data_IF_472817903275
#
_entry.id   IF_472817903275
#
_cell.length_a   1.000
_cell.length_b   1.000
_cell.length_c   1.000
_cell.angle_alpha   90.00
_cell.angle_beta   90.00
_cell.angle_gamma   90.00
#
_symmetry.space_group_name_H-M   'P 1'
#
loop_
_entity.id
_entity.type
_entity.pdbx_description
1 polymer ?
#
# COMPACT_ATOMS: atom_id res chain seq x y z
N UNK A 1 -15.68 30.82 -10.60
CA UNK A 1 -16.49 30.27 -10.15
C UNK A 1 -17.02 31.49 -9.10
N UNK A 2 -18.27 32.11 -8.78
CA UNK A 2 -18.40 33.04 -8.21
C UNK A 2 -19.16 32.39 -6.73
N UNK A 3 -18.94 33.11 -5.72
CA UNK A 3 -18.59 32.86 -4.06
C UNK A 3 -19.81 32.15 -3.05
N UNK A 4 -20.58 31.46 -4.01
CA UNK A 4 -22.15 30.61 -3.68
C UNK A 4 -21.63 29.33 -3.83
N UNK A 5 -19.95 28.41 -3.92
CA UNK A 5 -20.04 27.08 -3.62
C UNK A 5 -19.17 26.55 -2.25
N UNK A 6 -18.77 27.26 -1.76
CA UNK A 6 -17.92 26.97 -0.80
C UNK A 6 -18.77 26.90 1.05
N UNK A 7 -19.77 27.23 0.73
CA UNK A 7 -20.98 27.20 1.95
C UNK A 7 -20.24 28.62 3.00
N UNK A 8 -20.22 29.48 2.45
CA UNK A 8 -20.07 30.69 2.80
C UNK A 8 -18.35 30.89 3.29
N UNK A 9 -17.73 29.79 3.04
CA UNK A 9 -16.23 30.31 3.33
C UNK A 9 -15.37 30.81 2.16
N UNK A 10 -13.96 31.77 2.61
CA UNK A 10 -13.29 32.17 1.76
C UNK A 10 -12.12 31.40 0.51
N UNK A 11 -11.54 31.50 -0.67
CA UNK A 11 -10.94 30.31 -0.93
C UNK A 11 -9.94 30.54 -0.19
N UNK A 12 -9.66 31.67 0.51
CA UNK A 12 -8.40 31.55 1.17
C UNK A 12 -8.54 30.23 3.02
N UNK A 13 -9.27 30.57 3.31
CA UNK A 13 -9.73 29.74 4.44
C UNK A 13 -9.71 28.19 3.26
N UNK A 14 -10.64 28.05 2.26
CA UNK A 14 -10.57 26.36 2.03
C UNK A 14 -9.00 25.94 1.92
N UNK A 15 -8.26 27.06 1.07
CA UNK A 15 -6.82 26.83 0.80
C UNK A 15 -5.84 26.59 2.08
N UNK A 16 -6.33 26.87 3.37
CA UNK A 16 -5.66 26.93 4.50
C UNK A 16 -5.99 25.52 5.14
N UNK A 17 -6.93 25.04 5.24
CA UNK A 17 -7.65 23.99 5.44
C UNK A 17 -7.09 22.91 4.97
N UNK A 18 -7.07 22.99 3.54
CA UNK A 18 -6.65 21.93 2.49
C UNK A 18 -4.69 22.08 2.77
N UNK A 19 -3.81 22.90 3.16
CA UNK A 19 -3.03 22.77 3.43
C UNK A 19 -2.91 22.18 5.00
N UNK A 20 -3.20 22.03 6.10
CA UNK A 20 -3.68 21.78 6.46
C UNK A 20 -3.32 20.33 7.32
N UNK A 21 -4.56 20.04 6.09
CA UNK A 21 -4.57 18.75 5.96
C UNK A 21 -3.71 17.80 5.21
N UNK A 22 -3.06 18.57 4.00
CA UNK A 22 -1.65 17.95 3.48
C UNK A 22 -0.50 17.65 4.90
N UNK A 23 -0.94 18.83 5.50
CA UNK A 23 0.38 18.47 6.57
C UNK A 23 0.09 17.70 7.43
N UNK A 24 -1.18 17.42 7.54
CA UNK A 24 -1.01 16.26 8.58
C UNK A 24 -0.66 14.33 8.05
N UNK A 25 -1.17 14.51 6.62
CA UNK A 25 -0.87 13.84 5.96
C UNK A 25 0.44 12.78 6.43
N UNK A 26 1.20 14.06 5.49
CA UNK A 26 2.95 14.21 5.67
C UNK A 26 3.26 14.02 7.14
N UNK A 27 2.65 14.41 8.11
CA UNK A 27 3.36 14.47 9.60
C UNK A 27 2.74 12.48 9.82
N UNK A 28 1.75 12.35 9.49
CA UNK A 28 1.00 10.65 9.27
C UNK A 28 2.24 10.15 8.26
N UNK A 29 3.26 10.29 7.80
CA UNK A 29 4.05 9.73 6.72
C UNK A 29 3.84 9.31 4.85
N UNK A 30 2.35 10.12 5.03
CA UNK A 30 2.16 10.14 4.04
C UNK A 30 2.82 11.06 2.46
N UNK A 31 3.37 10.25 1.78
CA UNK A 31 4.07 11.15 0.63
C UNK A 31 2.84 11.81 -0.27
N UNK A 32 2.20 12.94 0.27
CA UNK A 32 0.98 13.52 -0.67
C UNK A 32 1.90 14.13 -1.87
N UNK A 33 3.17 14.51 -1.49
CA UNK A 33 3.77 15.45 -2.21
C UNK A 33 4.06 14.61 -4.18
N UNK A 34 4.51 13.47 -4.07
CA UNK A 34 4.27 12.81 -4.78
C UNK A 34 2.96 12.97 -5.78
N UNK A 35 1.64 13.16 -5.41
CA UNK A 35 0.30 12.92 -6.52
C UNK A 35 0.57 14.15 -6.24
N UNK A 36 0.87 15.37 -6.19
CA UNK A 36 1.27 16.56 -7.12
C UNK A 36 1.63 16.78 -8.55
N UNK A 37 2.61 15.42 -8.74
CA UNK A 37 3.02 15.17 -10.30
C UNK A 37 1.62 14.31 -11.13
N UNK A 38 1.05 14.05 -10.14
CA UNK A 38 -0.10 13.00 -11.42
C UNK A 38 -1.02 14.32 -11.62
N UNK A 39 -1.67 14.34 -12.84
CA UNK A 39 -2.57 15.28 -13.94
C UNK A 39 -4.31 15.23 -13.49
N UNK A 40 -4.28 14.75 -12.26
CA UNK A 40 -5.79 14.45 -12.16
C UNK A 40 -5.99 13.73 -10.80
N UNK A 41 -5.86 14.58 -9.07
CA UNK A 41 -6.51 13.89 -8.10
C UNK A 41 -8.25 14.26 -7.88
N UNK A 42 -9.35 12.93 -8.38
CA UNK A 42 -10.09 13.37 -8.27
C UNK A 42 -10.94 13.93 -7.03
N UNK A 43 -11.36 14.90 -6.84
CA UNK A 43 -11.83 15.33 -5.54
C UNK A 43 -10.92 16.66 -4.92
N UNK A 44 -10.12 16.51 -5.74
CA UNK A 44 -8.79 17.94 -5.61
C UNK A 44 -9.32 19.28 -6.17
N UNK A 45 -9.45 20.66 -5.48
CA UNK A 45 -9.70 21.61 -6.40
C UNK A 45 -8.07 22.15 -7.51
N UNK A 46 -7.68 21.37 -8.35
CA UNK A 46 -7.00 21.82 -9.48
C UNK A 46 -7.76 21.18 -10.50
N UNK A 47 -8.70 21.42 -10.83
CA UNK A 47 -9.28 20.55 -11.89
C UNK A 47 -10.58 21.21 -12.81
N UNK A 48 -10.55 22.67 -12.01
CA UNK A 48 -11.71 23.68 -12.76
C UNK A 48 -10.87 24.30 -13.75
N UNK A 49 -10.85 24.44 -14.84
CA UNK A 49 -10.05 24.87 -15.47
C UNK A 49 -9.58 26.76 -15.19
N UNK A 50 -8.41 27.09 -15.73
CA UNK A 50 -8.00 28.17 -15.21
C UNK A 50 -8.94 28.95 -14.66
N UNK A 51 -9.30 29.08 -13.83
CA UNK A 51 -9.63 30.37 -12.59
C UNK A 51 -7.92 30.61 -12.43
N UNK A 52 -8.00 31.65 -12.76
CA UNK A 52 -6.45 32.04 -11.96
C UNK A 52 -6.84 32.99 -11.12
N UNK A 53 -6.35 31.98 -9.59
CA UNK A 53 -6.37 32.02 -8.76
C UNK A 53 -5.74 33.35 -8.10
N UNK A 54 -6.49 34.05 -7.56
CA UNK A 54 -5.36 35.66 -7.17
C UNK A 54 -4.02 35.56 -6.68
N UNK A 55 -3.01 36.16 -6.96
CA UNK A 55 -1.76 35.62 -7.44
C UNK A 55 -1.32 35.85 -5.50
N UNK A 56 -1.55 36.27 -5.02
CA UNK A 56 -1.78 35.63 -3.33
C UNK A 56 -1.87 34.66 -3.10
N UNK A 57 -3.07 33.88 -3.35
CA UNK A 57 -3.49 32.54 -3.23
C UNK A 57 -2.39 31.55 -4.20
N UNK A 58 -2.21 31.72 -5.05
CA UNK A 58 -1.23 30.72 -5.65
C UNK A 58 0.18 30.81 -5.23
N UNK A 59 0.32 32.14 -4.36
CA UNK A 59 2.05 32.73 -4.07
C UNK A 59 2.12 31.51 -2.70
N UNK A 60 0.63 31.70 -1.83
CA UNK A 60 0.81 31.05 -0.81
C UNK A 60 0.35 29.61 -0.50
N UNK A 61 0.16 29.05 -1.69
CA UNK A 61 0.30 27.25 -2.09
C UNK A 61 1.71 26.97 -2.52
N UNK A 62 2.32 27.54 -3.06
CA UNK A 62 3.73 27.53 -4.08
C UNK A 62 4.65 27.54 -2.76
N UNK A 63 4.85 28.60 -1.84
CA UNK A 63 5.71 28.85 -1.11
C UNK A 63 5.92 27.77 0.31
N UNK A 64 4.36 27.62 0.80
CA UNK A 64 3.90 26.44 1.48
C UNK A 64 4.08 24.87 1.19
N UNK A 65 3.86 24.31 -0.08
CA UNK A 65 4.46 23.68 -0.01
C UNK A 65 5.73 23.29 -1.07
N UNK A 66 6.37 24.32 -1.27
CA UNK A 66 8.17 24.41 -0.99
C UNK A 66 8.68 24.20 0.06
N UNK A 67 8.15 25.02 1.10
CA UNK A 67 8.75 24.70 2.48
C UNK A 67 7.99 23.39 3.29
N UNK A 68 7.19 22.65 2.75
CA UNK A 68 6.83 21.59 3.17
C UNK A 68 7.79 20.34 2.39
N UNK A 69 8.12 19.93 1.57
CA UNK A 69 9.03 19.76 0.36
C UNK A 69 10.33 20.20 0.59
N UNK A 70 10.43 20.72 0.95
CA UNK A 70 12.09 20.93 2.15
C UNK A 70 12.19 20.23 3.68
N UNK A 71 11.09 20.21 3.70
CA UNK A 71 11.13 20.08 5.37
C UNK A 71 11.29 18.50 5.19
N UNK A 72 10.25 17.72 4.13
CA UNK A 72 10.36 16.32 4.26
C UNK A 72 11.66 15.99 3.52
N UNK A 73 12.43 16.41 2.18
CA UNK A 73 13.46 16.40 1.65
C UNK A 73 14.68 16.33 2.39
N UNK A 74 14.44 17.54 4.11
CA UNK A 74 15.17 17.47 4.52
C UNK A 74 15.51 16.28 5.39
N UNK A 75 14.61 15.58 5.52
CA UNK A 75 13.92 14.60 6.42
C UNK A 75 14.44 13.22 5.69
N UNK A 76 15.34 13.43 4.07
CA UNK A 76 15.12 12.69 2.93
C UNK A 76 16.61 11.26 3.44
N UNK A 77 16.70 11.42 5.05
CA UNK A 77 17.32 10.25 4.75
C UNK A 77 16.48 9.44 5.42
N UNK A 78 15.16 9.02 5.13
CA UNK A 78 13.99 8.81 5.09
C UNK A 78 13.93 7.26 6.11
N UNK A 79 13.25 7.47 6.92
CA UNK A 79 13.17 5.62 7.78
C UNK A 79 12.59 5.11 6.75
N UNK A 80 12.98 3.37 7.12
CA UNK A 80 12.26 2.48 6.25
C UNK A 80 10.90 2.70 7.12
N UNK A 81 9.49 2.61 6.08
CA UNK A 81 8.18 1.81 6.52
C UNK A 81 8.36 0.58 7.14
N UNK A 82 8.38 0.79 8.53
CA UNK A 82 8.28 -0.43 9.38
C UNK A 82 6.48 -1.06 9.93
N UNK A 83 6.17 -2.20 9.29
CA UNK A 83 4.47 -2.61 9.54
C UNK A 83 4.75 -3.77 9.99
N UNK A 84 3.47 -3.98 10.70
CA UNK A 84 3.12 -5.38 11.30
C UNK A 84 1.42 -5.58 11.50
N UNK A 85 1.40 -4.71 12.16
CA UNK A 85 -0.60 -4.86 12.93
C UNK A 85 -0.91 -4.56 11.55
N UNK A 86 -2.26 -5.08 11.75
CA UNK A 86 -3.72 -4.75 10.91
C UNK A 86 -4.35 -2.97 10.92
N UNK A 87 -3.56 -3.02 12.21
CA UNK A 87 -5.05 -1.81 12.67
C UNK A 87 -3.75 -0.74 13.21
N UNK A 88 -2.57 -0.47 12.77
CA UNK A 88 -2.02 0.41 12.17
C UNK A 88 -1.78 0.98 10.86
N UNK A 89 -1.11 2.03 10.81
CA UNK A 89 -0.95 2.76 9.44
C UNK A 89 0.08 1.61 8.96
N UNK A 90 -0.39 1.34 7.85
CA UNK A 90 0.33 0.49 6.67
C UNK A 90 -0.05 -1.29 7.25
N UNK A 91 -0.62 -1.32 7.37
CA UNK A 91 -1.76 -2.91 8.19
C UNK A 91 -2.70 -3.03 6.68
N UNK A 92 -2.18 -2.46 5.76
CA UNK A 92 -2.90 -3.17 4.64
C UNK A 92 -2.00 -3.80 3.76
N UNK A 93 -0.59 -3.98 4.05
CA UNK A 93 0.77 -4.80 3.48
C UNK A 93 0.63 -6.21 3.94
N UNK A 94 -0.06 -5.85 5.61
CA UNK A 94 -0.18 -7.86 5.81
C UNK A 94 -1.01 -8.32 4.54
N UNK A 95 -0.48 -9.58 4.94
CA UNK A 95 -1.21 -10.90 4.72
C UNK A 95 -2.12 -11.21 5.11
N UNK A 96 -2.51 -10.63 5.73
CA UNK A 96 -4.01 -11.09 6.43
C UNK A 96 -5.35 -9.92 6.76
N UNK A 97 -4.81 -9.01 5.63
CA UNK A 97 -5.29 -7.45 5.46
C UNK A 97 -6.64 -7.95 4.56
N UNK A 98 -7.81 -7.72 5.00
CA UNK A 98 -9.37 -8.38 4.15
C UNK A 98 -9.51 -7.80 3.01
N UNK A 99 -8.36 -8.06 2.16
CA UNK A 99 -8.72 -7.48 0.64
C UNK A 99 -8.61 -8.93 -0.38
N UNK A 100 -9.92 -9.04 -0.68
CA UNK A 100 -10.14 -10.32 -1.49
C UNK A 100 -9.89 -10.44 -3.00
N UNK A 101 -8.83 -10.98 -3.29
CA UNK A 101 -7.99 -11.27 -5.06
C UNK A 101 -8.65 -12.44 -5.60
N UNK A 102 -8.83 -12.06 -6.93
CA UNK A 102 -9.19 -13.32 -7.66
C UNK A 102 -8.04 -13.65 -8.58
N UNK A 103 -7.71 -14.68 -8.34
CA UNK A 103 -6.38 -16.10 -8.41
C UNK A 103 -7.03 -17.36 -8.67
N UNK A 104 -6.60 -17.92 -9.93
CA UNK A 104 -6.66 -19.14 -10.76
C UNK A 104 -7.78 -19.38 -10.36
N UNK A 105 -8.92 -19.00 -11.31
CA UNK A 105 -10.61 -19.23 -11.52
C UNK A 105 -11.16 -19.08 -9.59
N UNK A 106 -10.37 -18.43 -8.71
CA UNK A 106 -11.18 -18.44 -7.49
C UNK A 106 -10.69 -16.65 -6.71
N UNK A 107 -11.98 -16.82 -6.00
CA UNK A 107 -11.31 -15.22 -4.89
C UNK A 107 -11.21 -16.28 -3.86
N UNK A 108 -10.38 -15.41 -3.50
CA UNK A 108 -9.46 -15.79 -2.14
C UNK A 108 -9.49 -14.48 -1.23
N UNK A 109 -10.32 -14.52 0.03
CA UNK A 109 -11.02 -13.60 1.20
C UNK A 109 -9.52 -12.79 1.53
N UNK A 110 -8.10 -13.37 1.80
CA UNK A 110 -7.09 -12.74 1.66
C UNK A 110 -5.99 -13.16 0.98
N UNK A 111 -4.82 -12.69 1.58
CA UNK A 111 -3.09 -13.22 0.60
C UNK A 111 -2.86 -14.44 1.77
N UNK A 112 -3.35 -14.51 2.98
CA UNK A 112 -3.22 -15.64 3.76
C UNK A 112 -3.80 -17.19 3.19
N UNK A 113 -5.20 -17.04 2.51
CA UNK A 113 -5.84 -18.44 2.55
C UNK A 113 -5.52 -18.73 1.15
N UNK A 114 -4.61 -17.71 0.17
CA UNK A 114 -4.04 -18.66 -0.93
C UNK A 114 -2.87 -18.95 -0.65
N UNK A 115 -2.39 -18.26 0.25
CA UNK A 115 -0.76 -18.31 0.07
C UNK A 115 -0.70 -19.89 1.09
N UNK A 116 -2.07 -19.98 2.05
CA UNK A 116 -1.62 -21.31 2.60
C UNK A 116 -2.41 -22.06 1.90
N UNK A 117 -3.37 -22.39 1.31
CA UNK A 117 -3.92 -23.28 0.31
C UNK A 117 -2.86 -24.00 -0.60
N UNK A 118 -1.95 -22.98 -0.88
CA UNK A 118 -1.14 -23.70 -2.50
C UNK A 118 -0.09 -24.42 -1.93
N UNK A 119 -0.39 -24.41 -0.58
CA UNK A 119 0.80 -25.77 -0.03
C UNK A 119 -0.09 -26.82 -0.19
N UNK A 120 -1.18 -27.11 -0.58
CA UNK A 120 -1.89 -28.64 -0.84
C UNK A 120 -2.81 -27.99 -2.41
N UNK A 121 -2.56 -27.85 -3.09
CA UNK A 121 -3.33 -27.56 -4.86
C UNK A 121 -3.11 -29.20 -5.09
N UNK A 122 -4.88 -29.36 -5.47
CA UNK A 122 -4.50 -30.41 -6.48
C UNK A 122 -5.38 -30.98 -5.13
N UNK A 123 -5.61 -30.98 -3.73
CA UNK A 123 -6.24 -31.43 -2.76
C UNK A 123 -7.32 -31.23 -2.11
N UNK A 124 -8.12 -32.12 -1.37
CA UNK A 124 -9.49 -31.14 -0.62
C UNK A 124 -8.72 -30.19 0.35
N UNK A 125 -7.85 -30.17 0.69
CA UNK A 125 -7.40 -29.19 1.72
C UNK A 125 -7.42 -27.82 0.88
N UNK A 126 -6.83 -27.57 -0.15
CA UNK A 126 -7.25 -26.44 -0.91
C UNK A 126 -8.08 -25.60 -0.38
N UNK A 127 -9.23 -26.22 -1.00
CA UNK A 127 -10.95 -25.63 -0.86
C UNK A 127 -11.10 -25.59 0.36
N UNK A 128 -10.19 -26.44 1.69
CA UNK A 128 -11.14 -26.65 3.14
C UNK A 128 -10.25 -25.01 3.74
N UNK A 129 -8.79 -24.86 3.56
CA UNK A 129 -8.31 -23.60 3.86
C UNK A 129 -8.68 -22.43 2.89
N UNK A 130 -9.10 -22.45 1.45
CA UNK A 130 -9.72 -20.89 0.73
C UNK A 130 -11.29 -20.69 1.54
N UNK A 131 -12.24 -21.71 2.20
CA UNK A 131 -13.10 -21.76 2.66
C UNK A 131 -12.96 -21.35 3.90
N UNK A 132 -11.89 -21.00 4.96
CA UNK A 132 -12.04 -20.62 6.46
C UNK A 132 -12.54 -19.55 6.79
N UNK A 133 -13.30 -18.96 7.42
CA UNK A 133 -13.75 -17.87 7.87
C UNK A 133 -12.80 -16.54 8.26
N UNK A 134 -11.39 -17.44 8.50
CA UNK A 134 -10.39 -15.99 8.86
C UNK A 134 -9.47 -16.38 8.29
N UNK A 135 -8.25 -15.40 8.33
CA UNK A 135 -6.92 -15.48 7.46
C UNK A 135 -6.28 -16.33 8.70
N UNK A 136 -6.46 -15.89 10.31
CA UNK A 136 -6.07 -16.77 11.28
C UNK A 136 -6.27 -18.22 11.01
N UNK A 137 -7.46 -18.47 10.64
CA UNK A 137 -7.72 -20.33 10.90
C UNK A 137 -7.15 -20.90 9.47
N UNK A 138 -7.10 -20.07 8.61
CA UNK A 138 -7.01 -20.71 7.42
C UNK A 138 -4.99 -20.92 7.32
N UNK A 139 -4.62 -19.68 8.41
CA UNK A 139 -3.02 -20.06 8.83
C UNK A 139 -3.16 -20.72 9.87
N UNK A 140 -3.67 -21.11 10.62
CA UNK A 140 -3.45 -22.65 11.16
C UNK A 140 -3.64 -23.75 10.89
N UNK A 141 -4.69 -24.05 9.62
CA UNK A 141 -5.02 -25.14 8.96
C UNK A 141 -3.83 -25.17 8.20
N UNK A 142 -2.77 -24.47 7.65
CA UNK A 142 -2.15 -24.14 6.17
C UNK A 142 -0.90 -24.97 7.19
N UNK A 143 -0.80 -24.97 8.22
CA UNK A 143 0.74 -25.11 9.27
C UNK A 143 0.41 -26.15 9.42
N UNK A 144 -0.56 -26.90 9.68
CA UNK A 144 -0.61 -28.30 10.11
C UNK A 144 0.31 -29.66 9.58
N UNK A 145 1.07 -29.56 9.89
CA UNK A 145 2.33 -30.93 9.89
C UNK A 145 1.62 -32.12 9.35
N UNK A 146 0.51 -32.17 9.90
CA UNK A 146 -0.49 -33.48 9.30
C UNK A 146 -0.76 -33.51 8.36
N UNK A 147 -1.36 -32.50 7.67
CA UNK A 147 -1.37 -32.40 6.11
C UNK A 147 -0.01 -32.05 5.25
N UNK A 148 -0.59 -33.08 3.63
CA UNK A 148 0.60 -33.41 3.07
C UNK A 148 1.06 -32.14 2.18
N UNK A 149 1.99 -31.27 2.94
CA UNK A 149 2.70 -30.12 1.59
C UNK A 149 3.47 -30.87 0.72
N UNK A 150 2.85 -29.53 -0.84
CA UNK A 150 3.51 -30.21 -1.71
C UNK A 150 5.74 -30.08 -1.76
N UNK A 151 5.85 -30.83 -2.05
CA UNK A 151 7.26 -31.09 -2.36
C UNK A 151 7.92 -30.13 -2.39
N UNK A 152 7.89 -29.44 -3.31
CA UNK A 152 8.88 -28.25 -4.05
C UNK A 152 8.48 -26.88 -3.06
N UNK A 153 7.54 -26.75 -1.88
CA UNK A 153 6.98 -25.23 -1.65
C UNK A 153 7.83 -24.38 -0.94
N UNK A 154 9.27 -24.84 -0.32
CA UNK A 154 10.34 -24.15 -0.09
C UNK A 154 10.92 -23.59 -1.09
N UNK A 155 10.75 -24.10 -2.62
CA UNK A 155 11.24 -23.58 -3.49
C UNK A 155 10.35 -22.41 -4.08
N UNK A 156 9.04 -22.50 -4.59
CA UNK A 156 7.81 -21.84 -4.71
C UNK A 156 7.01 -20.68 -3.90
N UNK A 157 7.51 -20.89 -3.05
CA UNK A 157 6.80 -19.88 -1.74
C UNK A 157 6.88 -18.30 -1.83
N UNK A 158 8.07 -18.15 -2.41
CA UNK A 158 8.33 -16.46 -2.82
C UNK A 158 7.42 -16.09 -3.98
N UNK A 159 7.53 -16.82 -4.84
CA UNK A 159 6.35 -16.35 -6.72
C UNK A 159 4.51 -17.04 -5.82
N UNK A 160 4.86 -17.77 -5.50
CA UNK A 160 3.40 -17.53 -4.90
C UNK A 160 2.88 -16.38 -4.04
N UNK A 161 3.65 -16.07 -3.48
CA UNK A 161 3.39 -14.63 -2.63
C UNK A 161 3.85 -13.40 -3.69
N UNK A 162 4.57 -13.59 -4.29
CA UNK A 162 4.87 -12.32 -5.64
C UNK A 162 3.44 -12.41 -6.46
N UNK A 163 2.63 -13.38 -6.83
CA UNK A 163 1.33 -13.62 -7.66
C UNK A 163 0.14 -12.83 -6.58
N UNK A 164 0.28 -13.37 -5.35
CA UNK A 164 -1.03 -13.22 -4.43
C UNK A 164 -0.35 -11.34 -4.07
N UNK A 165 0.66 -11.16 -4.16
CA UNK A 165 0.81 -9.65 -3.82
C UNK A 165 0.43 -8.81 -4.95
N UNK A 166 1.14 -8.99 -6.62
CA UNK A 166 0.90 -8.66 -7.11
C UNK A 166 -0.69 -8.28 -8.07
N UNK A 167 -1.74 -9.54 -7.64
CA UNK A 167 -2.87 -9.14 -7.81
C UNK A 167 -3.64 -8.84 -6.74
N UNK A 168 -3.46 -8.64 -5.53
CA UNK A 168 -3.67 -7.65 -4.59
C UNK A 168 -3.58 -5.90 -4.68
N UNK A 169 -2.04 -5.59 -5.36
CA UNK A 169 -1.99 -4.24 -5.63
C UNK A 169 -2.67 -3.95 -7.09
N UNK A 170 -3.03 -4.78 -8.01
CA UNK A 170 -3.53 -4.28 -9.04
C UNK A 170 -4.84 -4.50 -9.16
N UNK A 171 -5.38 -5.33 -8.46
CA UNK A 171 -7.43 -5.31 -8.12
C UNK A 171 -7.95 -4.50 -7.58
N UNK A 172 -7.13 -3.99 -6.62
CA UNK A 172 -7.74 -2.86 -5.85
C UNK A 172 -7.12 -1.59 -6.18
N UNK A 173 -7.42 -0.72 -6.82
CA UNK A 173 -6.87 1.23 -7.13
C UNK A 173 -6.47 1.43 -5.98
N UNK A 174 -7.02 2.00 -4.93
CA UNK A 174 -6.56 2.70 -4.08
C UNK A 174 -5.48 2.02 -2.86
N UNK A 175 -5.10 0.56 -3.13
CA UNK A 175 -4.21 -0.18 -3.25
C UNK A 175 -2.87 -0.02 -3.68
N UNK A 176 -3.10 0.04 -5.04
CA UNK A 176 -1.82 0.47 -6.24
C UNK A 176 -1.71 1.87 -5.90
N UNK A 177 -2.37 2.84 -5.60
CA UNK A 177 -2.42 4.27 -5.32
C UNK A 177 -0.92 3.85 -3.57
N UNK A 178 -1.41 3.69 -3.02
CA UNK A 178 -0.81 3.67 -1.56
C UNK A 178 0.40 2.74 -1.28
N UNK A 179 0.63 1.97 -2.84
CA UNK A 179 1.82 1.05 -2.55
C UNK A 179 3.11 1.83 -3.40
N UNK A 180 2.41 3.28 -3.82
CA UNK A 180 3.09 3.73 -5.19
C UNK A 180 3.36 4.95 -4.68
N UNK A 181 2.78 5.65 -3.68
CA UNK A 181 2.71 6.79 -2.58
C UNK A 181 4.20 6.29 -1.39
N UNK A 182 4.50 4.81 -1.37
CA UNK A 182 5.61 4.46 -0.79
C UNK A 182 6.59 5.66 -1.18
N UNK A 183 6.99 5.89 -2.47
CA UNK A 183 8.29 6.51 -3.07
C UNK A 183 9.53 5.20 -3.20
N UNK A 184 10.34 5.64 -2.95
CA UNK A 184 11.48 4.35 -3.14
C UNK A 184 11.85 3.96 -1.31
N UNK A 185 11.03 4.82 -0.48
CA UNK A 185 11.34 4.20 0.80
C UNK A 185 11.46 2.57 1.34
N UNK A 186 12.56 1.93 1.95
CA UNK A 186 12.46 0.28 1.96
C UNK A 186 10.76 0.11 3.27
N UNK A 187 10.26 -1.05 2.05
CA UNK A 187 9.37 -1.51 2.96
C UNK A 187 9.66 -2.79 4.17
N UNK A 188 9.45 -2.47 5.42
CA UNK A 188 10.05 -3.98 6.63
C UNK A 188 8.82 -4.23 7.71
N UNK A 189 8.45 -5.41 7.14
CA UNK A 189 7.54 -6.23 7.67
C UNK A 189 8.76 -6.74 9.28
N UNK A 190 7.93 -5.65 9.60
CA UNK A 190 9.00 -5.34 11.32
C UNK A 190 8.44 -6.47 12.59
N UNK A 191 8.80 -7.87 12.76
CA UNK A 191 8.33 -8.41 13.33
C UNK A 191 9.23 -9.35 14.20
N UNK A 192 9.45 -10.22 15.26
CA UNK A 192 10.12 -10.98 16.17
C UNK A 192 10.01 -12.47 15.78
N UNK A 193 8.60 -12.56 15.08
CA UNK A 193 7.92 -13.39 15.38
C UNK A 193 7.92 -14.49 13.72
N UNK A 194 8.72 -14.13 12.58
CA UNK A 194 9.66 -14.41 11.41
C UNK A 194 10.35 -13.85 11.13
N UNK A 195 11.56 -14.59 10.67
CA UNK A 195 12.89 -13.96 10.01
C UNK A 195 13.08 -14.52 8.64
N UNK A 196 11.91 -14.83 8.18
CA UNK A 196 12.23 -14.89 6.66
C UNK A 196 11.26 -14.07 5.86
N UNK A 197 9.57 -14.02 6.51
CA UNK A 197 9.08 -12.57 5.95
C UNK A 197 9.52 -11.67 6.19
N UNK A 198 10.25 -11.86 7.39
CA UNK A 198 9.74 -10.23 8.67
C UNK A 198 11.26 -10.10 8.82
N UNK A 199 11.71 -9.12 9.44
CA UNK A 199 12.99 -8.97 9.80
C UNK A 199 13.79 -9.10 11.12
N UNK A 200 12.91 -9.75 11.50
CA UNK A 200 13.17 -10.31 12.64
C UNK A 200 13.36 -9.31 14.37
N UNK A 201 12.85 -8.28 13.92
CA UNK A 201 12.69 -7.12 14.89
C UNK A 201 14.24 -6.67 15.15
N UNK A 202 15.16 -7.01 14.82
CA UNK A 202 16.35 -6.89 14.79
C UNK A 202 16.95 -5.95 13.83
N UNK A 203 16.45 -6.66 12.55
CA UNK A 203 17.21 -6.54 11.37
C UNK A 203 17.47 -7.02 10.50
N UNK A 204 17.65 -8.11 11.30
CA UNK A 204 18.52 -9.46 10.86
C UNK A 204 17.74 -10.58 10.03
N UNK A 205 16.59 -10.48 9.52
CA UNK A 205 15.60 -11.46 9.49
C UNK A 205 15.85 -10.70 7.95
N UNK A 206 15.42 -12.20 6.75
CA UNK A 206 15.43 -11.51 5.60
C UNK A 206 14.50 -10.51 4.54
N UNK A 207 13.28 -10.28 5.64
CA UNK A 207 12.08 -9.47 5.12
C UNK A 207 11.87 -9.60 3.70
N UNK A 208 11.25 -10.81 3.19
CA UNK A 208 11.33 -11.03 2.17
C UNK A 208 9.87 -10.66 1.55
N UNK A 209 9.09 -10.83 2.49
CA UNK A 209 7.88 -9.87 2.36
C UNK A 209 7.80 -8.28 2.02
N UNK A 210 8.81 -7.51 3.02
CA UNK A 210 8.89 -6.20 2.47
C UNK A 210 9.85 -6.08 0.83
N UNK A 211 10.78 -7.28 0.25
CA UNK A 211 11.05 -7.08 -0.73
C UNK A 211 10.47 -7.69 -2.08
N UNK A 212 9.45 -8.48 -1.79
CA UNK A 212 8.31 -8.58 -2.72
C UNK A 212 7.29 -7.70 -2.54
N UNK A 213 7.23 -6.75 -1.53
CA UNK A 213 5.87 -5.47 -2.26
C UNK A 213 7.13 -4.67 -2.89
N UNK A 214 7.96 -4.21 -2.26
CA UNK A 214 9.31 -3.20 -3.15
C UNK A 214 9.21 -3.51 -4.91
N UNK A 215 9.48 -5.06 -4.84
CA UNK A 215 9.50 -5.49 -6.90
C UNK A 215 8.10 -5.27 -7.19
N UNK A 216 6.96 -5.63 -6.61
CA UNK A 216 5.44 -5.41 -7.06
C UNK A 216 5.22 -3.67 -7.29
N UNK A 217 5.79 -3.01 -6.72
CA UNK A 217 5.53 -1.41 -6.49
C UNK A 217 6.16 -1.49 -7.62
N UNK A 218 7.50 -1.65 -8.17
CA UNK A 218 8.30 -1.34 -9.27
C UNK A 218 7.81 -2.00 -10.49
N UNK A 219 7.26 -3.08 -10.24
CA UNK A 219 6.11 -3.56 -11.75
C UNK A 219 5.24 -2.85 -11.92
N UNK A 220 4.21 -2.23 -10.76
CA UNK A 220 3.65 -1.33 -10.93
C UNK A 220 3.49 -0.31 -11.17
N UNK A 221 5.04 0.38 -11.73
CA UNK A 221 5.15 1.70 -11.92
C UNK A 221 5.84 1.79 -13.46
N UNK A 222 6.45 0.12 -13.82
CA UNK A 222 6.89 -0.35 -15.14
C UNK A 222 5.58 -0.09 -16.45
N UNK A 223 4.57 -0.93 -15.94
CA UNK A 223 3.67 -0.76 -16.22
C UNK A 223 2.41 0.49 -16.70
N UNK A 224 2.50 1.35 -15.68
CA UNK A 224 1.97 2.71 -15.61
C UNK A 224 3.11 3.53 -17.16
N UNK A 225 4.64 3.67 -16.63
CA UNK A 225 4.81 4.07 -17.96
C UNK A 225 4.90 3.69 -19.01
N UNK A 226 5.05 2.24 -19.43
CA UNK A 226 4.76 1.52 -20.55
C UNK A 226 3.35 1.20 -21.44
N UNK A 227 2.70 1.73 -20.56
CA UNK A 227 1.19 1.81 -21.06
C UNK A 227 0.94 3.23 -22.15
N UNK A 228 1.77 4.11 -22.21
CA UNK A 228 1.68 5.32 -23.04
C UNK A 228 2.15 5.24 -24.01
#
# INVERSE_FOLDING_TARGET
>A
MTYSDYGGRTHQQVVESDLEYIKFLLDQGWDVLAWQNQSSIPGYAIGGGIATLPREINTLIQTTLAKYAIDYTSDARSEPIKFYHLNKPYGFFSNFAPYPIHLKDRIWPTLEHYFQAQKFVNTPHEEEIRRAKTAREAAEMGRDRRRPLRRDWEIIKDDVMREALYAKFTQHPDLTEKILSTGDLKLIEHTRNDRYWGDGGDGTGLNMLGQLLMETRERIRYNFSSGQ
#
